data_IF_971357907876
#
_entry.id   IF_971357907876
#
_cell.length_a   1.000
_cell.length_b   1.000
_cell.length_c   1.000
_cell.angle_alpha   90.00
_cell.angle_beta   90.00
_cell.angle_gamma   90.00
#
_symmetry.space_group_name_H-M   'P 1'
#
loop_
_entity.id
_entity.type
_entity.pdbx_description
1 polymer ?
#
# COMPACT_ATOMS: atom_id res chain seq x y z
N UNK A 1 -20.01 28.63 14.56
CA UNK A 1 -18.50 28.88 15.16
C UNK A 1 -17.68 27.71 14.90
N UNK A 2 -16.96 28.53 14.34
CA UNK A 2 -16.39 26.72 13.17
C UNK A 2 -15.55 25.78 13.94
N UNK A 3 -16.15 24.54 12.97
CA UNK A 3 -15.90 22.92 13.59
C UNK A 3 -14.32 23.25 13.06
N UNK A 4 -13.48 23.00 14.41
CA UNK A 4 -11.83 22.70 14.32
C UNK A 4 -11.57 21.58 14.73
N UNK A 5 -10.87 20.74 13.72
CA UNK A 5 -9.85 19.59 13.56
C UNK A 5 -11.01 18.16 13.75
N UNK A 6 -11.15 18.11 12.59
CA UNK A 6 -11.03 16.47 12.08
C UNK A 6 -9.52 16.22 12.01
N UNK A 7 -8.81 15.37 12.89
CA UNK A 7 -7.67 14.89 13.71
C UNK A 7 -7.55 13.72 12.44
N UNK A 8 -7.70 14.21 11.02
CA UNK A 8 -7.02 13.27 10.70
C UNK A 8 -5.90 12.15 11.49
N UNK A 9 -5.85 11.49 11.96
CA UNK A 9 -5.57 10.30 13.12
C UNK A 9 -4.37 9.59 11.63
N UNK A 10 -3.15 10.52 11.45
CA UNK A 10 -2.78 10.11 10.63
C UNK A 10 -2.07 8.64 11.05
N UNK A 11 -2.28 7.79 9.90
CA UNK A 11 -2.59 6.37 10.08
C UNK A 11 -0.85 5.98 9.61
N UNK A 12 -0.64 5.85 10.98
CA UNK A 12 0.74 5.24 10.80
C UNK A 12 0.65 3.87 10.36
N UNK A 13 0.82 3.63 9.34
CA UNK A 13 0.73 1.82 8.83
C UNK A 13 1.80 1.24 8.90
N UNK A 14 2.28 -0.05 8.83
CA UNK A 14 3.46 -0.61 8.68
C UNK A 14 3.99 -0.64 7.37
N UNK A 15 4.73 -0.08 6.52
CA UNK A 15 4.92 0.00 5.35
C UNK A 15 6.25 -1.40 5.28
N UNK A 16 5.69 -2.40 4.36
CA UNK A 16 6.82 -3.59 4.19
C UNK A 16 7.48 -3.02 3.07
N UNK A 17 6.88 -2.77 1.57
CA UNK A 17 7.79 -2.05 0.78
C UNK A 17 7.58 -0.82 0.06
N UNK A 18 8.32 -0.08 -0.96
CA UNK A 18 7.80 1.35 -1.73
C UNK A 18 8.47 0.60 -2.92
N UNK A 19 7.54 1.51 -3.96
CA UNK A 19 8.43 1.03 -5.38
C UNK A 19 7.92 2.03 -6.12
N UNK A 20 8.62 2.13 -6.57
CA UNK A 20 8.73 3.34 -7.92
C UNK A 20 8.84 2.95 -9.58
N UNK A 21 7.21 3.77 -10.23
CA UNK A 21 7.50 3.16 -11.40
C UNK A 21 8.18 3.70 -12.11
N UNK A 22 8.76 2.94 -13.14
CA UNK A 22 10.29 3.94 -13.75
C UNK A 22 9.65 5.06 -15.08
N UNK A 23 8.49 4.60 -15.39
CA UNK A 23 7.91 5.63 -16.91
C UNK A 23 7.44 6.66 -16.21
N UNK A 24 6.26 6.43 -15.43
CA UNK A 24 5.45 7.34 -14.88
C UNK A 24 5.40 8.26 -13.24
N UNK A 25 6.74 7.63 -12.71
CA UNK A 25 6.83 8.39 -11.40
C UNK A 25 5.95 7.86 -10.62
N UNK A 26 4.92 7.35 -10.33
CA UNK A 26 3.72 6.55 -9.51
C UNK A 26 4.49 6.24 -8.71
N UNK A 27 4.33 6.20 -6.99
CA UNK A 27 4.52 5.73 -6.04
C UNK A 27 3.69 4.78 -5.54
N UNK A 28 4.20 3.46 -5.16
CA UNK A 28 3.54 2.47 -4.87
C UNK A 28 4.04 1.99 -3.41
N UNK A 29 3.22 2.16 -2.24
CA UNK A 29 3.75 1.64 -0.98
C UNK A 29 2.46 0.45 -0.67
N UNK A 30 3.13 -0.34 -0.45
CA UNK A 30 2.50 -1.82 0.73
C UNK A 30 2.73 -2.11 2.23
N UNK A 31 1.57 -2.35 2.72
CA UNK A 31 1.64 -2.38 4.09
C UNK A 31 1.25 -3.73 4.58
N UNK A 32 1.46 -4.14 5.88
CA UNK A 32 1.23 -5.30 6.76
C UNK A 32 -0.28 -5.56 6.90
N UNK A 33 -1.16 -4.28 6.28
CA UNK A 33 -2.69 -4.34 6.85
C UNK A 33 -3.33 -4.88 5.18
N UNK A 34 -2.52 -5.77 4.64
CA UNK A 34 -2.92 -6.21 3.87
C UNK A 34 -3.26 -5.41 1.86
N UNK A 35 -2.91 -4.11 2.45
CA UNK A 35 -3.35 -3.44 1.34
C UNK A 35 -2.10 -2.06 0.26
N UNK A 36 -2.09 -1.68 -0.70
CA UNK A 36 -1.29 -1.32 -1.79
C UNK A 36 -1.89 0.41 -1.73
N UNK A 37 -1.67 1.29 -1.83
CA UNK A 37 -1.78 2.19 -2.01
C UNK A 37 -0.60 3.07 -3.40
N UNK A 38 -1.26 3.81 -4.38
CA UNK A 38 -0.57 4.46 -5.41
C UNK A 38 -0.82 5.98 -5.30
N UNK A 39 0.40 6.52 -5.22
CA UNK A 39 0.41 7.86 -5.06
C UNK A 39 1.40 8.68 -6.47
N UNK A 40 0.80 9.58 -6.98
CA UNK A 40 1.15 10.93 -8.00
C UNK A 40 2.59 11.47 -7.62
N UNK A 41 3.65 11.80 -7.80
CA UNK A 41 4.65 12.05 -7.06
C UNK A 41 4.29 13.96 -7.68
N UNK A 42 3.75 13.91 -8.57
CA UNK A 42 3.64 15.24 -9.38
C UNK A 42 2.61 16.31 -8.51
N UNK A 43 1.23 15.52 -9.06
CA UNK A 43 0.03 16.27 -8.12
C UNK A 43 0.14 15.57 -6.19
N UNK A 44 1.44 15.09 -5.73
CA UNK A 44 1.13 14.74 -4.63
C UNK A 44 -0.37 14.14 -3.96
N UNK A 45 -0.89 13.52 -4.96
CA UNK A 45 -2.53 13.00 -4.19
C UNK A 45 -1.86 11.73 -4.29
N UNK A 46 -2.93 10.77 -3.21
CA UNK A 46 -3.06 9.29 -3.33
C UNK A 46 -4.03 9.36 -4.42
N UNK A 47 -3.74 8.47 -5.55
CA UNK A 47 -4.48 7.88 -6.52
C UNK A 47 -5.45 6.97 -6.66
N UNK A 48 -4.97 5.95 -5.45
CA UNK A 48 -5.65 4.49 -5.67
C UNK A 48 -5.19 3.80 -4.80
N UNK A 49 -6.41 3.73 -3.65
CA UNK A 49 -6.13 2.52 -2.51
C UNK A 49 -6.53 1.28 -2.95
N UNK A 50 -6.12 0.02 -2.92
CA UNK A 50 -6.66 -1.11 -3.24
C UNK A 50 -7.80 -1.41 -1.86
N UNK A 51 -8.36 -2.67 -2.11
CA UNK A 51 -8.92 -3.13 -0.84
C UNK A 51 -8.27 -3.86 -0.21
N UNK A 52 -8.84 -3.95 1.04
CA UNK A 52 -8.02 -4.99 1.83
C UNK A 52 -8.00 -6.35 1.27
N UNK A 53 -6.51 -6.76 1.41
CA UNK A 53 -6.33 -8.50 1.23
C UNK A 53 -6.48 -9.25 1.92
N UNK A 54 -6.59 -10.62 2.10
CA UNK A 54 -6.87 -11.09 3.56
C UNK A 54 -5.63 -11.61 3.89
N UNK A 55 -4.47 -11.39 3.04
CA UNK A 55 -2.72 -11.33 3.63
C UNK A 55 -2.12 -10.27 3.53
N UNK A 56 -1.25 -10.15 4.23
CA UNK A 56 0.14 -9.32 4.62
C UNK A 56 1.07 -8.76 2.93
N UNK A 57 0.93 -7.66 2.99
CA UNK A 57 2.08 -8.07 1.47
C UNK A 57 3.35 -7.16 1.97
N UNK A 58 4.03 -8.41 2.17
CA UNK A 58 5.49 -8.27 2.88
C UNK A 58 6.51 -7.59 1.31
N UNK A 59 5.97 -7.73 0.57
CA UNK A 59 7.21 -7.08 -0.90
C UNK A 59 6.08 -6.74 -2.42
N UNK A 60 6.74 -5.94 -2.78
CA UNK A 60 6.01 -5.67 -4.41
C UNK A 60 7.16 -5.06 -5.31
N UNK A 61 6.55 -5.18 -6.63
CA UNK A 61 7.99 -4.61 -8.03
C UNK A 61 6.82 -4.29 -8.70
N UNK A 62 7.40 -3.33 -9.24
CA UNK A 62 7.00 -2.64 -10.71
C UNK A 62 7.67 -3.81 -12.33
N UNK A 63 7.25 -4.07 -12.92
CA UNK A 63 7.74 -4.55 -14.60
C UNK A 63 8.63 -3.25 -14.73
N UNK A 64 9.43 -3.48 -15.98
CA UNK A 64 10.37 -2.31 -16.27
C UNK A 64 9.79 -1.63 -17.04
N UNK A 65 8.71 -2.37 -17.51
CA UNK A 65 7.77 -1.44 -18.99
C UNK A 65 6.76 -0.99 -18.18
N UNK A 66 6.48 -0.78 -16.73
CA UNK A 66 5.51 -0.12 -16.37
C UNK A 66 4.13 -0.76 -16.45
N UNK A 67 3.60 -1.81 -17.17
CA UNK A 67 2.05 -2.63 -16.90
C UNK A 67 2.04 -3.45 -16.27
N UNK A 68 2.62 -3.91 -15.59
CA UNK A 68 2.32 -5.15 -14.42
C UNK A 68 3.22 -4.39 -12.97
N UNK A 69 2.14 -4.42 -11.89
CA UNK A 69 2.84 -4.30 -10.61
C UNK A 69 2.74 -5.73 -9.86
N UNK A 70 3.88 -6.07 -9.33
CA UNK A 70 3.18 -7.73 -9.17
C UNK A 70 3.92 -7.68 -7.55
N UNK A 71 3.00 -8.33 -6.80
CA UNK A 71 3.34 -8.13 -5.18
C UNK A 71 3.26 -9.49 -4.63
N UNK A 72 3.84 -9.92 -3.63
CA UNK A 72 4.00 -10.86 -2.56
C UNK A 72 3.55 -10.72 -1.56
N UNK A 73 2.20 -11.66 -1.45
CA UNK A 73 1.96 -11.73 0.42
C UNK A 73 2.54 -13.11 0.82
N UNK A 74 2.92 -12.90 1.95
CA UNK A 74 3.52 -13.97 2.66
C UNK A 74 2.48 -14.11 3.96
N UNK A 75 1.79 -15.31 3.82
CA UNK A 75 1.14 -15.44 5.19
C UNK A 75 2.19 -15.65 6.23
N UNK A 76 2.11 -15.24 6.94
CA UNK A 76 2.33 -14.99 8.60
C UNK A 76 1.16 -16.30 9.36
N UNK A 77 1.73 -17.44 9.66
CA UNK A 77 0.88 -18.46 9.81
C UNK A 77 -0.06 -18.57 11.03
N UNK A 78 -0.26 -17.27 11.35
CA UNK A 78 -1.12 -17.49 12.77
C UNK A 78 -2.28 -17.46 12.56
N UNK A 79 -2.77 -17.68 11.18
CA UNK A 79 -4.16 -17.97 11.09
C UNK A 79 -4.42 -19.25 11.85
N UNK A 80 -4.56 -19.51 12.90
CA UNK A 80 -5.64 -20.09 13.69
C UNK A 80 -5.14 -22.06 13.65
N UNK A 81 -4.79 -22.87 14.25
CA UNK A 81 -4.45 -24.22 14.52
C UNK A 81 -5.36 -24.12 15.62
N UNK A 82 -7.00 -23.68 14.92
CA UNK A 82 -8.33 -24.50 15.73
C UNK A 82 -8.45 -26.52 15.87
N UNK A 83 -8.05 -26.90 16.63
CA UNK A 83 -7.90 -28.49 16.63
C UNK A 83 -9.29 -28.77 17.49
#
# INVERSE_FOLDING_TARGET
MGDLNSNQAMRIAQVNAISFHPVHGTLSTVGSDGRFSFWDKDARTKLKTSEQLDQPITTCCFHNNGNIFAYASSYDWSKEHEY
#
